data_IF_112610572887
#
_entry.id   IF_112610572887
#
_cell.length_a   1.000
_cell.length_b   1.000
_cell.length_c   1.000
_cell.angle_alpha   90.00
_cell.angle_beta   90.00
_cell.angle_gamma   90.00
#
_symmetry.space_group_name_H-M   'P 1'
#
loop_
_entity.id
_entity.type
_entity.pdbx_description
1 polymer ?
#
# COMPACT_ATOMS: atom_id res chain seq x y z
N UNK A 1 11.98 21.51 -12.53
CA UNK A 1 12.47 21.47 -11.26
C UNK A 1 11.85 20.57 -10.17
N UNK A 2 10.36 21.39 -10.04
CA UNK A 2 9.57 20.55 -8.86
C UNK A 2 8.99 18.96 -9.34
N UNK A 3 8.74 18.57 -10.81
CA UNK A 3 8.38 17.24 -10.76
C UNK A 3 9.30 16.16 -10.53
N UNK A 4 10.73 16.32 -11.04
CA UNK A 4 11.80 16.02 -11.13
C UNK A 4 11.84 14.82 -9.29
N UNK A 5 11.66 15.77 -8.09
CA UNK A 5 11.84 15.51 -6.77
C UNK A 5 10.65 15.13 -6.76
N UNK A 6 9.37 15.36 -7.05
CA UNK A 6 8.28 14.28 -6.91
C UNK A 6 7.90 13.12 -6.93
N UNK A 7 9.07 13.13 -8.58
CA UNK A 7 9.07 11.22 -9.27
C UNK A 7 9.61 10.88 -8.31
N UNK A 8 11.05 11.34 -7.79
CA UNK A 8 11.86 10.84 -7.20
C UNK A 8 11.70 10.21 -5.50
N UNK A 9 10.54 11.26 -4.87
CA UNK A 9 9.51 10.88 -3.56
C UNK A 9 9.12 9.50 -3.50
N UNK A 10 8.65 8.94 -4.97
CA UNK A 10 7.28 8.11 -4.90
C UNK A 10 8.06 7.11 -6.13
N UNK A 11 8.91 6.81 -6.24
CA UNK A 11 9.85 5.95 -7.40
C UNK A 11 10.36 4.79 -5.94
N UNK A 12 9.71 3.70 -5.66
CA UNK A 12 10.38 2.51 -5.08
C UNK A 12 11.85 2.02 -6.09
N UNK A 13 12.46 1.90 -4.95
CA UNK A 13 14.11 1.66 -5.04
C UNK A 13 13.83 -0.55 -4.75
N UNK A 14 13.50 -0.09 -3.57
CA UNK A 14 13.27 -1.88 -3.00
C UNK A 14 11.86 -2.07 -2.50
N UNK A 15 11.08 -3.07 -2.58
CA UNK A 15 9.60 -2.99 -1.93
C UNK A 15 9.88 -4.61 -1.67
N UNK A 16 10.17 -4.90 -0.30
CA UNK A 16 10.23 -6.50 0.58
C UNK A 16 9.51 -6.20 1.62
N UNK A 17 8.74 -7.44 1.71
CA UNK A 17 8.47 -7.83 3.31
C UNK A 17 9.58 -8.42 4.34
N UNK A 18 9.61 -7.62 4.93
CA UNK A 18 10.39 -7.31 6.36
C UNK A 18 10.17 -8.68 7.34
N UNK A 19 8.71 -8.61 7.34
CA UNK A 19 8.65 -10.00 8.72
C UNK A 19 6.93 -10.34 8.09
N UNK A 20 6.18 -10.67 9.10
CA UNK A 20 5.04 -11.56 8.90
C UNK A 20 4.12 -10.20 9.23
N UNK A 21 4.27 -9.16 9.29
CA UNK A 21 3.84 -7.64 9.59
C UNK A 21 3.82 -6.50 9.01
N UNK A 22 5.03 -6.26 8.96
CA UNK A 22 5.91 -5.03 8.19
C UNK A 22 6.19 -5.40 6.71
N UNK A 23 5.63 -4.61 5.63
CA UNK A 23 6.14 -4.19 4.57
C UNK A 23 7.30 -3.08 4.27
N UNK A 24 7.95 -2.77 4.16
CA UNK A 24 9.21 -2.39 3.31
C UNK A 24 9.43 -1.52 2.61
N UNK A 25 9.45 -0.33 2.16
CA UNK A 25 10.02 0.36 0.93
C UNK A 25 10.81 1.28 0.89
N UNK A 26 11.64 0.95 -0.09
CA UNK A 26 13.32 2.07 0.22
C UNK A 26 12.56 3.24 -1.35
N UNK A 27 13.01 3.82 -1.08
CA UNK A 27 12.36 5.26 -2.12
C UNK A 27 13.52 5.86 -2.87
N UNK A 28 13.89 6.26 -3.82
CA UNK A 28 14.78 7.21 -4.94
C UNK A 28 14.98 8.24 -3.85
N UNK A 29 14.34 8.98 -3.04
CA UNK A 29 14.94 9.87 -2.52
C UNK A 29 15.81 9.80 -1.08
N UNK A 30 15.63 8.20 -0.87
CA UNK A 30 16.42 7.71 0.59
C UNK A 30 15.60 7.38 1.36
N UNK A 31 14.13 7.99 1.83
CA UNK A 31 13.83 7.23 2.46
C UNK A 31 13.60 5.96 2.35
N UNK A 32 13.12 5.52 3.98
CA UNK A 32 12.36 4.10 4.21
C UNK A 32 11.07 4.14 4.62
N UNK A 33 10.00 3.89 4.19
CA UNK A 33 9.03 3.18 5.24
C UNK A 33 8.29 2.19 5.87
N UNK A 34 8.11 2.29 6.43
CA UNK A 34 7.93 0.49 7.15
C UNK A 34 5.98 1.02 7.40
N UNK A 35 5.08 0.28 6.80
CA UNK A 35 3.95 -0.49 6.85
C UNK A 35 3.58 -1.61 7.70
N UNK A 36 3.04 -1.47 8.60
CA UNK A 36 1.98 -2.69 9.21
C UNK A 36 0.94 -3.24 8.11
N UNK A 37 1.21 -4.12 8.06
CA UNK A 37 0.68 -5.06 7.34
C UNK A 37 -0.99 -5.17 6.91
N UNK A 38 -2.15 -5.17 8.16
CA UNK A 38 -2.76 -4.68 8.76
C UNK A 38 -3.54 -4.14 8.30
N UNK A 39 -2.91 -2.20 8.58
CA UNK A 39 -3.52 -1.38 8.36
C UNK A 39 -2.73 -1.15 6.86
N UNK A 40 -2.32 -1.45 6.02
CA UNK A 40 -2.13 -1.52 4.50
C UNK A 40 -3.00 -1.80 4.29
N UNK A 41 -3.69 -3.31 4.68
CA UNK A 41 -4.97 -4.44 4.21
C UNK A 41 -6.17 -3.38 3.86
N UNK A 42 -6.19 -2.56 5.40
CA UNK A 42 -7.20 -1.60 5.50
C UNK A 42 -7.34 -0.15 5.11
N UNK A 43 -6.19 0.23 4.67
CA UNK A 43 -6.26 1.21 3.60
C UNK A 43 -6.61 1.36 1.91
N UNK A 44 -6.81 -0.36 1.70
CA UNK A 44 -7.05 -0.54 0.93
C UNK A 44 -7.91 0.20 -0.60
N UNK A 45 -7.89 1.00 -1.35
CA UNK A 45 -8.58 1.65 -2.43
C UNK A 45 -9.61 1.41 -3.37
N UNK A 46 -9.63 -0.09 -3.62
CA UNK A 46 -10.50 -0.70 -4.35
C UNK A 46 -12.50 -0.55 -4.24
N UNK A 47 -12.63 -0.76 -4.98
CA UNK A 47 -14.31 -0.77 -5.22
C UNK A 47 -15.14 -1.26 -4.03
N UNK A 48 -14.30 -2.40 -3.44
CA UNK A 48 -14.80 -3.38 -2.92
C UNK A 48 -14.76 -2.75 -1.45
N UNK A 49 -13.74 -1.96 -0.83
CA UNK A 49 -13.25 -1.15 0.41
C UNK A 49 -13.94 0.44 0.55
N UNK A 50 -14.08 1.13 -0.40
CA UNK A 50 -14.01 2.32 -0.72
C UNK A 50 -15.47 2.76 -1.49
N UNK A 51 -16.21 3.24 -1.30
CA UNK A 51 -16.97 4.20 -2.63
C UNK A 51 -16.70 4.71 -3.88
N UNK A 52 -17.01 4.23 -4.69
CA UNK A 52 -16.10 5.22 -6.05
C UNK A 52 -16.71 6.05 -5.97
N UNK A 53 -17.80 6.81 -5.22
CA UNK A 53 -18.30 8.61 -5.56
C UNK A 53 -18.14 9.00 -4.61
N UNK A 54 -17.90 8.94 -3.10
CA UNK A 54 -17.92 9.61 -2.01
C UNK A 54 -16.53 9.45 -1.26
N UNK A 55 -16.09 8.14 -1.75
CA UNK A 55 -14.28 7.69 -1.17
C UNK A 55 -14.86 7.36 0.77
N UNK A 56 -16.08 7.03 0.92
CA UNK A 56 -16.15 6.81 2.35
C UNK A 56 -15.85 5.43 2.20
N UNK A 57 -15.09 4.60 3.31
CA UNK A 57 -14.65 3.58 3.74
C UNK A 57 -15.69 2.51 4.05
N UNK A 58 -15.99 1.39 3.18
CA UNK A 58 -17.58 0.53 3.16
C UNK A 58 -16.33 -0.84 3.77
N UNK A 59 -15.30 -0.83 3.85
CA UNK A 59 -14.46 -1.93 4.65
C UNK A 59 -15.00 -2.21 5.83
N UNK A 60 -15.56 -3.06 6.78
CA UNK A 60 -15.24 -3.31 8.02
C UNK A 60 -13.95 -3.63 8.38
N UNK A 61 -13.41 -2.64 9.50
CA UNK A 61 -12.52 -3.07 10.30
C UNK A 61 -12.39 -4.35 10.99
N UNK A 62 -13.52 -4.81 11.75
CA UNK A 62 -13.91 -6.00 12.04
C UNK A 62 -13.36 -7.34 11.63
N UNK A 63 -14.19 -7.27 10.06
CA UNK A 63 -14.03 -8.27 9.00
C UNK A 63 -12.54 -8.86 8.83
N UNK A 64 -11.82 -7.65 8.67
CA UNK A 64 -9.67 -7.82 8.46
C UNK A 64 -8.99 -8.97 9.75
N UNK A 65 -9.00 -10.17 9.72
CA UNK A 65 -8.24 -10.48 10.84
C UNK A 65 -6.96 -9.85 10.93
N UNK A 66 -6.57 -10.07 12.48
CA UNK A 66 -5.41 -9.40 12.73
C UNK A 66 -3.86 -10.34 12.59
N UNK A 67 -3.85 -11.30 11.65
CA UNK A 67 -2.57 -12.05 11.18
C UNK A 67 -2.92 -11.78 9.77
N UNK A 68 -3.49 -10.85 9.08
CA UNK A 68 -4.08 -11.01 7.86
C UNK A 68 -2.10 -10.82 7.09
N UNK A 69 -1.59 -11.15 6.08
CA UNK A 69 -0.68 -11.01 5.36
C UNK A 69 -0.56 -11.18 4.06
N UNK A 70 0.41 -10.48 3.52
CA UNK A 70 0.73 -10.65 2.11
C UNK A 70 1.04 -12.11 1.72
N UNK A 71 0.35 -12.83 0.46
CA UNK A 71 0.85 -13.87 0.14
C UNK A 71 1.38 -14.01 -1.41
N UNK A 72 1.20 -12.72 -1.96
CA UNK A 72 1.96 -12.19 -3.17
C UNK A 72 1.66 -10.92 -3.32
N UNK A 73 3.02 -9.93 -4.05
CA UNK A 73 3.35 -8.79 -4.48
C UNK A 73 3.63 -8.99 -5.89
N UNK A 74 2.74 -7.94 -6.58
CA UNK A 74 3.48 -7.57 -8.30
C UNK A 74 3.22 -6.44 -8.63
N UNK A 75 4.00 -6.04 -9.30
CA UNK A 75 4.30 -4.28 -10.24
C UNK A 75 2.83 -4.33 -11.10
N UNK A 76 2.21 -3.29 -10.93
CA UNK A 76 1.22 -2.69 -11.80
C UNK A 76 2.00 -1.50 -12.65
N UNK A 77 2.36 -1.65 -13.44
CA UNK A 77 3.64 -0.95 -14.15
C UNK A 77 4.02 -0.49 -13.24
N UNK A 78 4.59 1.13 -13.83
CA UNK A 78 5.35 2.14 -13.16
C UNK A 78 5.18 2.43 -11.69
N UNK A 79 4.20 2.23 -11.50
CA UNK A 79 3.40 3.62 -10.69
C UNK A 79 2.52 2.55 -9.14
N UNK A 80 2.27 1.70 -9.46
CA UNK A 80 1.93 0.73 -8.02
C UNK A 80 2.24 -0.40 -8.38
N UNK A 81 1.78 -0.93 -6.89
CA UNK A 81 1.90 -2.38 -6.69
C UNK A 81 0.38 -2.88 -6.37
N UNK A 82 0.23 -4.25 -6.20
CA UNK A 82 -0.79 -4.62 -5.92
C UNK A 82 -0.27 -6.08 -5.00
N UNK A 83 -1.32 -6.33 -4.17
CA UNK A 83 -1.31 -7.75 -3.03
C UNK A 83 -2.78 -8.17 -3.11
N UNK A 84 -1.66 -9.94 -3.37
CA UNK A 84 -2.89 -10.85 -2.56
C UNK A 84 -3.11 -10.99 -1.35
N UNK A 85 -3.79 -11.33 -0.27
CA UNK A 85 -3.82 -10.99 1.24
C UNK A 85 -4.67 -12.69 1.26
N UNK A 86 -3.82 -12.70 2.60
CA UNK A 86 -4.52 -13.54 3.01
C UNK A 86 -5.70 -13.90 3.52
N UNK A 87 -6.38 -13.22 3.57
CA UNK A 87 -7.80 -12.96 3.52
C UNK A 87 -8.73 -13.01 2.35
N UNK A 88 -8.30 -13.63 1.44
CA UNK A 88 -8.58 -14.08 -0.03
C UNK A 88 -8.58 -12.73 -1.10
N UNK A 89 -8.28 -11.21 -0.47
CA UNK A 89 -8.38 -10.26 -1.44
C UNK A 89 -7.89 -10.18 -2.16
N UNK A 90 -7.69 -9.47 -3.38
CA UNK A 90 -6.71 -9.39 -4.48
C UNK A 90 -6.92 -8.60 -5.23
N UNK A 91 -7.86 -7.56 -5.46
CA UNK A 91 -8.10 -6.52 -6.23
C UNK A 91 -7.46 -5.05 -5.47
N UNK A 92 -6.97 -4.65 -4.90
CA UNK A 92 -6.51 -3.85 -3.92
C UNK A 92 -5.14 -3.48 -4.71
N UNK A 93 -4.89 -2.22 -5.51
CA UNK A 93 -3.88 -1.42 -6.18
C UNK A 93 -3.15 -0.72 -5.34
N UNK A 94 -2.19 -0.22 -4.88
CA UNK A 94 -1.90 0.74 -4.21
C UNK A 94 -0.50 1.12 -5.16
N UNK A 95 -1.31 2.68 -5.22
CA UNK A 95 -0.24 3.51 -6.34
C UNK A 95 0.80 3.93 -5.17
N UNK A 96 2.39 4.32 -5.80
CA UNK A 96 3.19 4.66 -4.81
C UNK A 96 3.34 6.22 -4.52
N UNK A 97 2.74 6.96 -4.78
CA UNK A 97 1.72 7.69 -4.66
C UNK A 97 1.00 8.04 -3.23
N UNK A 98 -0.07 7.16 -2.85
CA UNK A 98 -0.50 6.17 -1.63
C UNK A 98 0.01 6.24 -0.69
N UNK A 99 1.01 5.28 -0.75
CA UNK A 99 1.74 4.52 -0.37
C UNK A 99 2.79 5.59 0.66
N UNK A 100 3.42 6.37 -0.15
CA UNK A 100 4.04 7.51 0.57
C UNK A 100 3.49 8.70 1.61
N UNK A 101 2.05 8.98 1.11
CA UNK A 101 1.09 9.61 1.40
C UNK A 101 1.02 8.72 3.17
N UNK A 102 0.36 7.46 2.90
CA UNK A 102 0.25 6.88 4.33
C UNK A 102 1.88 6.57 5.31
N UNK A 103 2.85 6.92 4.43
CA UNK A 103 4.11 7.23 5.29
C UNK A 103 4.21 8.41 6.23
N UNK A 104 3.65 9.26 5.62
CA UNK A 104 3.87 10.73 6.61
C UNK A 104 2.64 11.11 7.31
N UNK A 105 1.25 9.99 7.45
CA UNK A 105 0.23 9.91 8.28
C UNK A 105 0.32 9.60 9.36
N UNK A 106 0.70 9.89 10.76
CA UNK A 106 0.72 9.64 11.73
C UNK A 106 -0.04 8.35 12.51
#
# INVERSE_FOLDING_TARGET
MSDAAQNESTSPVEIRQRDSRTLEISWADGRTSLYDVRRLRLACGCAQCVDEWSGAELLDADSVPSDVHPLRMSSVGRYAIQIDWSDGHSSGIYPFRRLRALDDAP
#
